data_IF_601973480984
#
_entry.id   IF_601973480984
#
_cell.length_a   1.000
_cell.length_b   1.000
_cell.length_c   1.000
_cell.angle_alpha   90.00
_cell.angle_beta   90.00
_cell.angle_gamma   90.00
#
_symmetry.space_group_name_H-M   'P 1'
#
loop_
_entity.id
_entity.type
_entity.pdbx_description
1 polymer ?
#
# COMPACT_ATOMS: atom_id res chain seq x y z
N UNK A 1 -19.13 1.15 -17.34
CA UNK A 1 -19.46 0.57 -16.34
C UNK A 1 -19.45 1.65 -14.69
N UNK A 2 -18.76 2.61 -14.27
CA UNK A 2 -18.62 3.53 -13.68
C UNK A 2 -20.05 4.38 -13.55
N UNK A 3 -20.59 5.02 -14.44
CA UNK A 3 -21.54 5.71 -14.68
C UNK A 3 -23.02 4.88 -14.83
N UNK A 4 -22.77 3.66 -15.01
CA UNK A 4 -23.61 2.35 -14.83
C UNK A 4 -24.14 2.53 -13.15
N UNK A 5 -23.04 2.22 -12.47
CA UNK A 5 -22.88 2.63 -11.31
C UNK A 5 -23.09 3.42 -10.68
N UNK A 6 -22.91 4.81 -10.92
CA UNK A 6 -24.09 6.14 -10.39
C UNK A 6 -25.08 6.29 -10.80
N UNK A 7 -25.54 5.78 -11.44
CA UNK A 7 -27.03 6.48 -12.24
C UNK A 7 -27.23 4.99 -10.96
N UNK A 8 -27.19 4.00 -11.29
CA UNK A 8 -27.95 3.24 -10.32
C UNK A 8 -27.97 4.01 -8.86
N UNK A 9 -27.19 3.91 -8.15
CA UNK A 9 -27.12 4.74 -6.78
C UNK A 9 -28.20 6.36 -6.98
N UNK A 10 -28.43 7.21 -8.12
CA UNK A 10 -29.02 8.35 -8.16
C UNK A 10 -30.27 7.49 -7.99
N UNK A 11 -30.48 6.35 -8.76
CA UNK A 11 -31.95 5.76 -9.22
C UNK A 11 -32.88 5.27 -7.54
N UNK A 12 -31.76 5.23 -6.95
CA UNK A 12 -32.05 3.91 -5.85
C UNK A 12 -32.04 2.31 -6.18
N UNK A 13 -31.53 2.11 -7.08
CA UNK A 13 -31.87 0.45 -7.95
C UNK A 13 -31.59 -0.40 -6.50
N UNK A 14 -32.33 -1.93 -6.59
CA UNK A 14 -31.96 -2.71 -5.89
C UNK A 14 -30.86 -3.13 -5.85
N UNK A 15 -30.93 -3.51 -4.47
CA UNK A 15 -29.25 -4.29 -3.71
C UNK A 15 -28.64 -5.10 -4.55
N UNK A 16 -28.81 -5.57 -5.02
CA UNK A 16 -28.34 -6.85 -6.32
C UNK A 16 -28.13 -6.14 -7.47
N UNK A 17 -28.29 -5.03 -7.62
CA UNK A 17 -27.66 -4.68 -9.23
C UNK A 17 -26.26 -3.86 -8.45
N UNK A 18 -26.76 -2.82 -7.57
CA UNK A 18 -25.16 -2.87 -6.99
C UNK A 18 -24.18 -3.63 -6.78
N UNK A 19 -24.26 -4.74 -6.88
CA UNK A 19 -23.38 -5.95 -6.04
C UNK A 19 -22.96 -6.50 -7.96
N UNK A 20 -23.96 -6.70 -8.59
CA UNK A 20 -23.70 -6.95 -10.21
C UNK A 20 -22.44 -5.89 -10.50
N UNK A 21 -23.18 -4.11 -10.56
CA UNK A 21 -22.24 -3.51 -11.23
C UNK A 21 -20.93 -3.62 -10.53
N UNK A 22 -20.78 -3.39 -9.35
CA UNK A 22 -19.74 -3.58 -8.62
C UNK A 22 -18.75 -4.59 -9.01
N UNK A 23 -19.01 -5.76 -9.15
CA UNK A 23 -18.31 -6.68 -9.76
C UNK A 23 -18.02 -6.49 -10.99
N UNK A 24 -18.97 -6.36 -12.11
CA UNK A 24 -18.76 -5.94 -13.16
C UNK A 24 -17.55 -4.86 -13.45
N UNK A 25 -17.40 -4.05 -12.68
CA UNK A 25 -16.77 -2.86 -12.71
C UNK A 25 -15.52 -3.40 -12.08
N UNK A 26 -14.96 -4.57 -11.44
CA UNK A 26 -13.77 -5.00 -10.91
C UNK A 26 -13.48 -5.90 -12.03
N UNK A 27 -14.10 -7.09 -12.10
CA UNK A 27 -14.19 -7.79 -13.36
C UNK A 27 -13.33 -6.84 -14.54
N UNK A 28 -13.88 -5.64 -15.05
CA UNK A 28 -13.77 -5.30 -16.14
C UNK A 28 -12.12 -4.49 -16.16
N UNK A 29 -12.27 -3.84 -14.40
CA UNK A 29 -11.03 -3.17 -14.58
C UNK A 29 -9.58 -4.53 -14.21
N UNK A 30 -9.77 -5.43 -13.95
CA UNK A 30 -9.29 -6.53 -13.79
C UNK A 30 -8.63 -6.73 -15.20
N UNK A 31 -9.63 -7.65 -16.18
CA UNK A 31 -8.96 -7.94 -17.12
C UNK A 31 -8.10 -6.81 -18.38
N UNK A 32 -8.62 -5.64 -17.89
CA UNK A 32 -8.00 -4.16 -18.62
C UNK A 32 -6.49 -4.26 -17.82
N UNK A 33 -5.98 -4.93 -16.75
CA UNK A 33 -4.80 -4.62 -16.54
C UNK A 33 -3.46 -5.37 -16.62
N UNK A 34 -2.62 -5.00 -16.90
CA UNK A 34 -0.95 -5.31 -16.90
C UNK A 34 -0.93 -6.90 -16.68
N UNK A 35 -1.22 -7.14 -15.63
CA UNK A 35 -1.78 -8.48 -15.02
C UNK A 35 -2.14 -10.06 -15.87
N UNK A 36 -3.65 -8.99 -16.66
CA UNK A 36 -4.26 -9.90 -17.34
C UNK A 36 -3.12 -10.05 -18.92
N UNK A 37 -2.85 -8.78 -18.78
CA UNK A 37 -2.15 -9.05 -20.50
C UNK A 37 -0.83 -9.72 -20.21
N UNK A 38 -0.78 -10.24 -19.56
CA UNK A 38 0.92 -10.93 -19.06
C UNK A 38 0.24 -12.38 -18.41
N UNK A 39 -0.99 -12.75 -18.38
CA UNK A 39 -1.30 -14.23 -17.93
C UNK A 39 -3.13 -14.37 -18.15
N UNK A 40 -3.40 -13.63 -19.14
CA UNK A 40 -5.08 -14.10 -18.88
C UNK A 40 -5.67 -14.16 -17.91
N UNK A 41 -5.56 -15.72 -17.41
CA UNK A 41 -6.75 -16.02 -16.33
C UNK A 41 -6.40 -15.88 -15.05
N UNK A 42 -4.89 -15.98 -14.73
CA UNK A 42 -4.57 -15.83 -13.66
C UNK A 42 -4.08 -14.62 -13.01
N UNK A 43 -3.76 -13.86 -14.28
CA UNK A 43 -3.78 -12.28 -14.06
C UNK A 43 -5.06 -11.37 -13.69
N UNK A 44 -6.18 -11.53 -14.51
CA UNK A 44 -7.26 -11.20 -14.21
C UNK A 44 -8.00 -11.54 -12.95
N UNK A 45 -8.02 -13.02 -12.44
CA UNK A 45 -8.33 -13.35 -11.22
C UNK A 45 -7.65 -12.63 -9.88
N UNK A 46 -6.40 -12.78 -10.17
CA UNK A 46 -5.10 -12.43 -9.25
C UNK A 46 -5.52 -10.51 -8.97
N UNK A 47 -6.03 -10.01 -9.85
CA UNK A 47 -6.20 -8.41 -9.70
C UNK A 47 -7.40 -8.08 -9.32
N UNK A 48 -8.93 -8.71 -9.41
CA UNK A 48 -9.90 -8.99 -9.06
C UNK A 48 -9.88 -9.22 -7.94
N UNK A 49 -9.48 -10.42 -7.26
CA UNK A 49 -8.80 -10.48 -5.97
C UNK A 49 -8.65 -9.23 -5.22
N UNK A 50 -7.37 -8.98 -5.07
CA UNK A 50 -6.62 -7.97 -4.85
C UNK A 50 -7.61 -6.35 -4.70
N UNK A 51 -8.13 -5.65 -6.01
CA UNK A 51 -9.06 -4.52 -5.82
C UNK A 51 -10.29 -5.40 -4.68
N UNK A 52 -10.54 -6.17 -4.89
CA UNK A 52 -11.82 -6.61 -3.73
C UNK A 52 -11.59 -6.36 -2.47
N UNK A 53 -10.09 -7.24 -2.29
CA UNK A 53 -9.88 -7.14 -0.74
C UNK A 53 -9.43 -5.14 -0.24
N UNK A 54 -8.88 -4.47 -1.44
CA UNK A 54 -8.58 -3.52 -1.13
C UNK A 54 -9.78 -2.61 -0.79
N UNK A 55 -10.74 -3.08 -1.47
CA UNK A 55 -11.96 -2.16 -1.94
C UNK A 55 -12.88 -1.93 -0.94
N UNK A 56 -12.85 -3.65 0.28
CA UNK A 56 -13.68 -3.94 1.12
C UNK A 56 -12.86 -3.35 2.44
N UNK A 57 -12.01 -3.52 2.81
CA UNK A 57 -11.13 -3.38 3.88
C UNK A 57 -10.73 -1.83 3.92
N UNK A 58 -10.31 -1.75 3.00
CA UNK A 58 -9.61 -0.29 2.61
C UNK A 58 -11.17 0.87 2.31
N UNK A 59 -12.01 0.54 1.67
CA UNK A 59 -13.43 1.54 1.81
C UNK A 59 -13.49 1.19 3.18
N UNK A 60 -13.88 0.60 3.91
CA UNK A 60 -14.13 0.38 5.61
C UNK A 60 -13.55 1.83 5.68
N UNK A 61 -12.13 1.55 5.85
CA UNK A 61 -10.82 2.48 6.69
C UNK A 61 -11.68 4.30 6.14
N UNK A 62 -11.81 4.59 4.91
CA UNK A 62 -11.44 5.53 4.07
C UNK A 62 -12.83 5.93 4.48
N UNK A 63 -14.50 5.21 4.43
CA UNK A 63 -15.68 5.58 5.19
C UNK A 63 -15.47 6.33 6.44
N UNK A 64 -14.69 5.07 7.64
CA UNK A 64 -14.91 5.50 8.84
C UNK A 64 -14.25 7.08 9.41
N UNK A 65 -12.85 6.86 8.80
CA UNK A 65 -12.14 7.80 8.98
C UNK A 65 -12.94 9.32 8.52
N UNK A 66 -13.68 8.95 7.43
CA UNK A 66 -13.82 10.84 6.87
C UNK A 66 -15.08 11.36 7.61
N UNK A 67 -16.05 9.99 8.12
CA UNK A 67 -17.51 10.34 8.21
C UNK A 67 -17.85 10.25 9.76
N UNK A 68 -17.01 9.30 10.56
CA UNK A 68 -17.04 9.13 12.07
C UNK A 68 -17.02 10.25 13.11
N UNK A 69 -17.57 10.52 13.44
CA UNK A 69 -18.30 11.95 14.70
C UNK A 69 -17.91 11.29 16.12
N UNK A 70 -18.36 10.12 16.44
CA UNK A 70 -18.61 9.49 17.70
C UNK A 70 -17.88 8.25 17.56
N UNK A 71 -17.81 7.98 19.24
CA UNK A 71 -16.83 6.90 19.21
C UNK A 71 -17.53 5.90 20.28
N UNK A 72 -19.06 6.16 20.34
CA UNK A 72 -19.74 5.03 21.40
C UNK A 72 -19.43 3.59 21.05
N UNK A 73 -19.75 3.24 19.46
CA UNK A 73 -20.02 2.06 19.24
C UNK A 73 -18.39 1.49 19.07
N UNK A 74 -17.33 2.17 19.06
CA UNK A 74 -16.26 1.52 18.59
C UNK A 74 -15.54 0.46 19.29
N UNK A 75 -15.84 -0.54 20.16
CA UNK A 75 -15.71 -1.41 20.33
C UNK A 75 -16.32 -2.82 19.56
N UNK A 76 -17.23 -2.51 19.32
CA UNK A 76 -18.71 -3.41 18.67
C UNK A 76 -18.43 -3.29 17.04
N UNK A 77 -17.61 -1.66 16.82
CA UNK A 77 -17.08 -2.05 15.50
C UNK A 77 -15.66 -2.49 14.83
N UNK A 78 -14.53 -2.41 15.83
CA UNK A 78 -13.39 -3.04 15.78
C UNK A 78 -13.72 -5.01 16.50
N UNK A 79 -14.68 -5.00 16.50
CA UNK A 79 -14.86 -6.86 17.28
C UNK A 79 -15.28 -7.57 15.80
N UNK A 80 -16.23 -7.18 14.73
CA UNK A 80 -16.20 -7.38 13.51
C UNK A 80 -15.29 -7.06 12.40
N UNK A 81 -14.85 -5.99 12.54
CA UNK A 81 -13.64 -5.17 11.14
C UNK A 81 -12.51 -5.75 11.41
N UNK A 82 -11.89 -5.98 12.72
CA UNK A 82 -10.61 -6.37 12.92
C UNK A 82 -10.22 -7.71 12.19
N UNK A 83 -11.35 -8.95 12.45
CA UNK A 83 -10.75 -10.09 11.53
C UNK A 83 -11.21 -9.71 10.13
N UNK A 84 -12.23 -9.23 9.97
CA UNK A 84 -12.57 -8.98 8.53
C UNK A 84 -10.94 -8.11 7.43
N UNK A 85 -10.59 -7.12 8.41
CA UNK A 85 -9.55 -6.36 7.75
C UNK A 85 -8.63 -7.35 7.83
N UNK A 86 -7.79 -8.07 8.55
CA UNK A 86 -6.64 -9.79 8.74
C UNK A 86 -7.41 -10.35 7.50
N UNK A 87 -8.38 -10.97 7.20
CA UNK A 87 -9.10 -11.59 6.24
C UNK A 87 -8.43 -11.04 4.54
N UNK A 88 -8.82 -9.65 4.72
CA UNK A 88 -9.01 -9.14 3.41
C UNK A 88 -7.42 -8.70 3.05
N UNK A 89 -6.52 -8.31 3.76
CA UNK A 89 -4.94 -8.13 4.28
C UNK A 89 -4.56 -9.10 3.86
N UNK A 90 -5.05 -10.68 3.98
CA UNK A 90 -3.93 -11.72 3.72
C UNK A 90 -3.90 -11.94 2.02
N UNK A 91 -5.27 -11.78 2.13
CA UNK A 91 -5.80 -12.29 0.20
C UNK A 91 -5.49 -10.89 -0.50
N UNK A 92 -5.26 -9.87 0.03
CA UNK A 92 -4.78 -8.38 -0.68
C UNK A 92 -3.08 -8.97 -0.99
N UNK A 93 -2.15 -8.99 0.10
CA UNK A 93 -1.18 -9.60 0.07
C UNK A 93 -0.72 -10.83 -0.86
N UNK A 94 -1.69 -11.92 -1.10
CA UNK A 94 -1.07 -12.81 -1.28
C UNK A 94 -1.65 -12.84 -3.23
N UNK A 95 -2.51 -12.10 -3.20
CA UNK A 95 -2.53 -11.50 -4.57
C UNK A 95 -1.73 -10.38 -5.40
N UNK A 96 -1.32 -9.47 -4.52
CA UNK A 96 -0.93 -8.60 -4.61
C UNK A 96 0.68 -9.13 -5.37
N UNK A 97 1.20 -9.94 -4.24
CA UNK A 97 2.57 -10.83 -4.82
C UNK A 97 2.24 -11.80 -6.04
N UNK A 98 1.42 -12.37 -6.21
CA UNK A 98 1.07 -13.36 -7.63
C UNK A 98 0.89 -12.48 -8.41
N UNK A 99 0.35 -11.07 -8.44
CA UNK A 99 0.16 -10.14 -9.30
C UNK A 99 1.59 -9.54 -9.33
N UNK A 100 2.53 -9.38 -8.58
CA UNK A 100 4.04 -8.90 -8.61
C UNK A 100 4.47 -10.03 -9.77
N UNK A 101 4.26 -11.26 -9.40
CA UNK A 101 5.20 -12.10 -9.71
C UNK A 101 4.47 -12.48 -11.68
N UNK A 102 3.68 -12.77 -11.97
CA UNK A 102 3.24 -12.77 -13.09
C UNK A 102 3.62 -11.34 -14.17
N UNK A 103 3.85 -10.29 -13.69
CA UNK A 103 4.24 -9.19 -14.24
C UNK A 103 5.32 -8.84 -14.55
N UNK A 104 6.66 -9.52 -13.73
CA UNK A 104 7.95 -9.17 -13.77
C UNK A 104 8.60 -9.93 -13.35
N UNK A 105 8.29 -11.42 -12.58
CA UNK A 105 9.11 -12.29 -12.18
C UNK A 105 9.96 -12.14 -10.71
N UNK A 106 10.11 -12.95 -10.24
CA UNK A 106 10.38 -12.76 -8.53
C UNK A 106 12.15 -12.63 -8.37
N UNK A 107 12.70 -12.91 -9.58
CA UNK A 107 14.50 -12.92 -9.55
C UNK A 107 14.44 -11.44 -10.14
N UNK A 108 13.70 -10.29 -10.89
CA UNK A 108 13.83 -9.59 -11.50
C UNK A 108 13.12 -8.16 -10.75
N UNK A 109 13.23 -8.46 -9.36
CA UNK A 109 12.13 -7.54 -8.51
C UNK A 109 13.62 -6.35 -8.09
N UNK A 110 14.61 -6.85 -7.97
CA UNK A 110 15.89 -5.78 -7.27
C UNK A 110 16.66 -5.40 -8.80
N UNK A 111 15.83 -5.69 -9.92
CA UNK A 111 16.67 -5.20 -11.14
C UNK A 111 15.68 -4.34 -11.60
N UNK A 112 13.82 -4.16 -11.39
CA UNK A 112 13.19 -3.62 -11.40
C UNK A 112 13.30 -2.41 -10.74
N UNK A 113 14.04 -2.20 -9.67
CA UNK A 113 14.83 -0.54 -9.39
C UNK A 113 15.24 -0.04 -10.02
N UNK A 114 15.76 -0.26 -11.01
CA UNK A 114 16.70 0.96 -12.38
C UNK A 114 15.15 1.08 -13.32
N UNK A 115 13.94 1.08 -13.26
CA UNK A 115 12.79 1.44 -13.95
C UNK A 115 12.32 2.84 -12.79
N UNK A 116 11.23 3.46 -13.48
CA UNK A 116 10.32 4.33 -12.33
C UNK A 116 9.06 3.49 -12.05
N UNK A 117 8.70 2.29 -12.38
CA UNK A 117 7.84 1.18 -12.01
C UNK A 117 8.11 0.43 -10.70
N UNK A 118 9.14 0.06 -11.19
CA UNK A 118 10.24 -0.75 -9.89
C UNK A 118 10.76 0.09 -8.64
N UNK A 119 10.75 1.61 -8.84
CA UNK A 119 10.97 2.67 -7.83
C UNK A 119 9.28 2.78 -6.96
N UNK A 120 8.86 2.72 -7.59
CA UNK A 120 6.79 3.18 -7.35
C UNK A 120 6.45 1.73 -6.35
N UNK A 121 6.86 0.79 -7.34
CA UNK A 121 6.70 -0.40 -6.26
C UNK A 121 7.62 -0.74 -5.13
N UNK A 122 8.61 -0.75 -4.79
CA UNK A 122 9.50 -0.51 -3.51
C UNK A 122 8.69 0.42 -2.79
N UNK A 123 8.74 1.94 -3.40
CA UNK A 123 8.15 3.00 -2.12
C UNK A 123 6.67 2.17 -1.60
N UNK A 124 5.62 1.58 -2.82
CA UNK A 124 4.48 1.01 -2.02
C UNK A 124 5.01 -0.19 -0.81
N UNK A 125 5.60 -0.47 -0.99
CA UNK A 125 6.27 -1.84 -0.53
C UNK A 125 6.87 -1.48 0.87
N UNK A 126 7.88 -0.82 1.31
CA UNK A 126 8.10 0.14 2.33
C UNK A 126 6.62 0.85 3.26
N UNK A 127 5.70 1.83 2.31
CA UNK A 127 4.74 2.08 2.88
C UNK A 127 4.00 1.08 3.27
N UNK A 128 3.79 0.05 2.96
CA UNK A 128 2.74 -0.82 3.93
C UNK A 128 3.35 -1.18 5.38
N UNK A 129 4.67 -1.24 5.13
CA UNK A 129 4.96 -1.33 7.10
C UNK A 129 4.56 -0.77 7.98
N UNK A 130 4.29 1.05 8.08
CA UNK A 130 3.95 1.72 8.55
C UNK A 130 2.41 1.52 8.70
N UNK A 131 1.61 1.04 7.53
CA UNK A 131 -0.23 0.87 7.16
C UNK A 131 -0.13 0.03 8.31
N UNK A 132 0.79 -1.33 7.83
CA UNK A 132 0.99 -2.41 8.87
C UNK A 132 0.49 -2.00 10.68
N UNK A 133 1.38 -1.33 10.89
CA UNK A 133 1.65 -0.57 12.28
C UNK A 133 0.73 0.09 12.60
N UNK A 134 0.26 0.78 12.01
CA UNK A 134 -1.59 1.63 12.09
C UNK A 134 -2.77 0.70 12.06
N UNK A 135 -2.90 -0.39 11.14
CA UNK A 135 -3.58 -1.36 11.42
C UNK A 135 -3.81 -2.49 12.67
N UNK A 136 -2.27 -2.58 13.07
CA UNK A 136 -2.06 -3.21 14.77
C UNK A 136 -2.21 -2.20 15.55
N UNK A 137 -2.22 -0.72 15.80
CA UNK A 137 -2.86 -0.11 16.77
C UNK A 137 -4.15 0.14 16.45
N UNK A 138 -4.81 0.68 15.62
CA UNK A 138 -6.34 0.59 15.09
C UNK A 138 -6.86 -0.73 16.03
N UNK A 139 -6.53 -2.15 15.06
CA UNK A 139 -7.11 -3.35 15.87
C UNK A 139 -7.34 -3.88 16.61
N UNK A 140 -5.82 -4.05 17.64
CA UNK A 140 -5.18 -4.47 18.61
C UNK A 140 -5.37 -3.84 19.82
N UNK A 141 -4.42 -2.61 19.68
CA UNK A 141 -4.10 -1.38 20.74
C UNK A 141 -5.11 -0.73 20.98
N UNK A 142 -5.85 -0.07 20.48
CA UNK A 142 -6.95 0.86 20.53
C UNK A 142 -8.03 -0.02 21.50
N UNK A 143 -8.58 -1.39 20.92
CA UNK A 143 -9.00 -2.45 21.69
C UNK A 143 -9.03 -2.23 22.93
N UNK A 144 -7.94 -1.94 23.37
CA UNK A 144 -7.26 -2.18 25.25
C UNK A 144 -7.43 -0.72 25.41
N UNK A 145 -7.23 0.04 24.75
CA UNK A 145 -6.99 1.67 25.50
C UNK A 145 -8.38 2.51 25.40
N UNK A 146 -9.17 1.81 24.61
CA UNK A 146 -10.81 2.26 24.79
C UNK A 146 -11.44 3.19 25.40
N UNK A 147 -11.45 2.84 26.72
CA UNK A 147 -11.64 2.97 27.90
C UNK A 147 -11.73 4.53 28.70
N UNK A 148 -10.15 5.02 27.94
CA UNK A 148 -9.41 5.66 28.42
C UNK A 148 -10.08 7.09 27.55
N UNK A 149 -10.38 8.16 27.88
CA UNK A 149 -10.91 9.36 26.62
C UNK A 149 -9.94 9.93 26.20
N UNK A 150 -8.75 9.81 26.67
CA UNK A 150 -7.39 10.57 25.87
C UNK A 150 -6.95 9.43 24.22
N UNK A 151 -7.30 8.39 24.44
CA UNK A 151 -7.46 8.27 23.34
C UNK A 151 -8.70 8.42 22.21
N UNK A 152 -8.11 8.93 21.35
CA UNK A 152 -8.84 9.62 20.17
C UNK A 152 -8.65 8.11 18.84
N UNK A 153 -10.13 7.40 18.78
CA UNK A 153 -9.85 6.12 17.96
C UNK A 153 -9.87 7.01 16.32
N UNK A 154 -11.15 7.69 16.48
CA UNK A 154 -11.20 8.38 14.94
C UNK A 154 -9.89 9.48 14.60
N UNK A 155 -8.90 9.48 15.33
CA UNK A 155 -7.73 10.10 14.91
C UNK A 155 -6.56 9.11 14.35
N UNK A 156 -6.83 7.86 15.23
CA UNK A 156 -5.54 6.77 14.62
C UNK A 156 -6.18 6.05 13.48
N UNK A 157 -7.44 6.16 13.02
CA UNK A 157 -8.19 5.48 11.67
C UNK A 157 -7.96 6.83 10.51
N UNK A 158 -7.87 7.77 10.82
CA UNK A 158 -7.59 8.58 9.85
C UNK A 158 -5.64 8.81 9.47
N UNK A 159 -5.19 8.40 10.75
CA UNK A 159 -3.62 8.41 10.29
C UNK A 159 -3.37 7.40 9.16
N UNK A 160 -4.40 6.05 10.02
CA UNK A 160 -3.89 4.77 8.77
C UNK A 160 -4.51 5.32 7.31
N UNK A 161 -5.75 5.76 7.26
CA UNK A 161 -6.50 6.64 6.44
C UNK A 161 -5.02 7.65 4.79
N UNK A 162 -4.32 8.04 5.76
CA UNK A 162 -3.21 9.12 5.34
C UNK A 162 -2.27 8.15 4.47
N UNK A 163 -2.05 6.94 5.11
CA UNK A 163 -0.78 6.15 4.76
C UNK A 163 -1.51 5.32 3.60
N UNK A 164 -2.63 5.06 3.90
CA UNK A 164 -3.33 4.31 2.51
C UNK A 164 -3.45 5.40 1.63
N UNK A 165 -4.11 6.05 1.47
CA UNK A 165 -3.98 7.13 0.35
C UNK A 165 -2.43 7.51 -0.50
N UNK A 166 -1.38 7.22 0.61
CA UNK A 166 0.08 7.32 -0.26
C UNK A 166 0.04 5.86 -0.66
N UNK A 167 -0.36 4.71 -0.64
CA UNK A 167 -0.29 4.03 -1.08
C UNK A 167 -0.94 3.65 -2.22
N UNK A 168 -2.35 4.08 -2.87
CA UNK A 168 -3.12 4.50 -3.57
C UNK A 168 -2.01 5.59 -4.45
N UNK A 169 -1.62 6.66 -4.11
CA UNK A 169 -1.02 7.22 -4.67
C UNK A 169 0.41 6.55 -5.71
N UNK A 170 1.13 5.95 -5.23
CA UNK A 170 2.11 4.80 -5.84
C UNK A 170 2.00 4.71 -6.96
N UNK A 171 0.29 3.50 -6.13
CA UNK A 171 -0.43 2.87 -7.36
C UNK A 171 -1.01 3.52 -8.65
N UNK A 172 -1.68 4.98 -8.39
CA UNK A 172 -1.54 5.45 -9.11
C UNK A 172 -0.78 6.08 -9.93
N UNK A 173 0.54 6.11 -9.93
CA UNK A 173 2.00 6.41 -10.79
C UNK A 173 1.81 5.40 -11.60
N UNK A 174 2.11 3.93 -10.67
CA UNK A 174 2.07 2.61 -11.62
C UNK A 174 1.35 2.39 -12.59
N UNK A 175 -0.13 2.84 -12.38
CA UNK A 175 -1.11 2.55 -13.33
C UNK A 175 -0.31 3.50 -14.58
N UNK A 176 -0.01 4.47 -14.83
CA UNK A 176 0.72 5.28 -15.99
C UNK A 176 2.00 4.77 -16.29
N UNK A 177 2.98 3.85 -16.08
CA UNK A 177 4.18 3.52 -16.48
C UNK A 177 4.41 2.06 -17.29
N UNK A 178 4.65 2.01 -17.79
CA UNK A 178 4.35 0.18 -18.59
C UNK A 178 5.55 -0.44 -17.29
N UNK A 179 4.83 -2.03 -17.12
CA UNK A 179 5.58 -2.91 -16.39
C UNK A 179 6.48 -3.02 -17.33
N UNK A 180 8.23 -3.46 -16.37
CA UNK A 180 9.12 -3.86 -16.36
C UNK A 180 9.18 -5.61 -16.85
N UNK A 181 8.57 -5.71 -17.78
CA UNK A 181 8.80 -7.18 -18.27
C UNK A 181 10.34 -7.27 -18.87
N UNK A 182 10.69 -6.23 -19.67
CA UNK A 182 11.79 -6.04 -20.54
C UNK A 182 12.89 -5.45 -19.64
N UNK A 183 13.69 -5.70 -18.75
CA UNK A 183 14.22 -4.74 -18.11
C UNK A 183 15.40 -4.03 -18.68
N UNK A 184 16.52 -5.34 -19.60
CA UNK A 184 17.26 -4.80 -20.21
C UNK A 184 17.16 -3.65 -21.23
N UNK A 185 15.69 -3.67 -22.03
CA UNK A 185 15.80 -2.34 -22.59
C UNK A 185 15.30 -1.02 -21.71
N UNK A 186 14.85 -1.39 -20.75
CA UNK A 186 13.86 -0.08 -19.51
C UNK A 186 15.02 0.34 -18.69
N UNK A 187 16.15 -0.55 -18.48
CA UNK A 187 16.94 0.29 -17.25
C UNK A 187 17.69 1.44 -17.50
N UNK A 188 17.53 2.24 -18.40
CA UNK A 188 18.29 3.36 -18.93
C UNK A 188 17.02 4.12 -18.31
N UNK A 189 15.57 4.12 -18.28
CA UNK A 189 14.63 4.67 -17.66
C UNK A 189 14.32 5.93 -16.27
N UNK A 190 15.21 5.07 -15.23
CA UNK A 190 15.05 5.81 -13.99
C UNK A 190 15.80 6.91 -14.00
N UNK A 191 15.19 7.96 -13.62
CA UNK A 191 16.37 8.97 -13.24
C UNK A 191 17.32 9.57 -12.14
N UNK A 192 16.56 8.88 -10.72
CA UNK A 192 17.07 8.60 -9.58
C UNK A 192 17.93 8.21 -9.38
N UNK A 193 18.44 7.02 -9.99
CA UNK A 193 19.47 6.15 -9.86
C UNK A 193 20.89 6.41 -10.60
N UNK A 194 21.27 7.38 -11.54
CA UNK A 194 22.17 8.00 -12.50
C UNK A 194 22.35 9.28 -11.63
N UNK A 195 20.84 9.60 -10.93
CA UNK A 195 21.74 11.14 -10.02
C UNK A 195 22.12 10.94 -8.85
N UNK A 196 21.92 9.49 -8.33
CA UNK A 196 22.95 9.12 -6.88
C UNK A 196 23.97 8.57 -7.19
N UNK A 197 24.12 8.09 -7.76
CA UNK A 197 26.03 7.32 -8.40
C UNK A 197 26.42 8.14 -9.05
N UNK A 198 26.25 9.56 -9.76
CA UNK A 198 26.73 9.91 -10.80
C UNK A 198 26.85 9.35 -12.17
N UNK A 199 26.30 8.58 -12.26
CA UNK A 199 27.12 7.13 -13.68
C UNK A 199 25.86 6.48 -13.72
N UNK A 200 25.45 6.65 -15.14
CA UNK A 200 24.72 4.98 -15.65
C UNK A 200 24.43 4.02 -14.75
N UNK A 201 23.79 3.20 -14.72
CA UNK A 201 23.68 1.84 -14.05
C UNK A 201 23.38 0.82 -15.03
N UNK A 202 24.71 -0.22 -13.98
CA UNK A 202 24.15 -1.18 -15.69
C UNK A 202 23.86 -2.46 -14.54
N UNK A 203 22.91 -3.26 -15.36
CA UNK A 203 22.47 -4.21 -14.86
C UNK A 203 23.43 -5.72 -14.36
N UNK A 204 23.06 -6.45 -13.67
CA UNK A 204 22.27 -6.91 -12.60
C UNK A 204 22.39 -5.91 -11.77
N UNK A 205 21.76 -5.45 -10.75
CA UNK A 205 21.43 -4.88 -9.71
C UNK A 205 21.84 -6.05 -8.23
N UNK A 206 22.77 -5.86 -7.93
CA UNK A 206 23.20 -6.64 -6.44
C UNK A 206 23.09 -6.19 -5.58
N UNK A 207 22.87 -6.67 -4.28
CA UNK A 207 22.67 -5.68 -2.95
C UNK A 207 24.12 -5.94 -2.42
N UNK A 208 24.87 -4.50 -1.86
CA UNK A 208 25.85 -4.24 -1.14
C UNK A 208 25.55 -3.86 0.78
N UNK A 209 25.89 -4.13 1.30
CA UNK A 209 25.71 -3.56 2.74
C UNK A 209 26.65 -2.10 2.56
N UNK A 210 26.20 -1.14 2.65
CA UNK A 210 27.42 0.24 2.85
C UNK A 210 26.93 0.76 3.91
N UNK A 211 27.93 1.11 4.46
CA UNK A 211 28.04 2.55 5.41
C UNK A 211 26.44 3.35 5.81
N UNK A 212 26.70 4.19 4.49
CA UNK A 212 25.50 4.93 4.14
C UNK A 212 24.07 4.42 4.16
N UNK A 213 24.03 2.93 3.55
CA UNK A 213 22.46 1.96 3.73
C UNK A 213 22.34 1.69 5.33
N UNK A 214 23.10 1.40 6.16
CA UNK A 214 23.22 0.85 7.21
C UNK A 214 23.00 2.13 8.23
N UNK A 215 23.39 3.12 8.09
CA UNK A 215 22.98 4.15 8.43
C UNK A 215 21.45 4.91 8.68
N UNK A 216 20.96 4.86 7.24
CA UNK A 216 19.80 5.00 6.98
C UNK A 216 18.93 4.42 7.31
N UNK A 217 19.60 3.05 7.19
CA UNK A 217 18.37 1.54 7.84
C UNK A 217 17.77 1.58 9.63
N UNK A 218 18.85 2.64 10.08
CA UNK A 218 19.00 2.13 11.73
C UNK A 218 18.45 3.63 12.07
N UNK A 219 18.17 4.41 10.96
CA UNK A 219 17.32 6.38 11.21
C UNK A 219 15.96 5.41 11.34
N UNK A 220 15.82 4.82 10.32
CA UNK A 220 14.44 4.20 9.75
C UNK A 220 13.68 3.62 10.52
N UNK A 221 14.62 2.42 11.31
CA UNK A 221 14.33 1.49 12.49
C UNK A 221 13.78 2.71 13.70
N UNK A 222 14.50 3.46 13.93
CA UNK A 222 14.49 4.63 14.98
C UNK A 222 12.66 5.28 14.83
N UNK A 223 12.36 5.74 13.28
CA UNK A 223 11.60 6.18 12.84
C UNK A 223 10.15 5.09 13.27
N UNK A 224 10.36 4.13 13.20
CA UNK A 224 9.24 2.98 13.16
C UNK A 224 9.03 3.00 14.29
N UNK A 225 9.91 2.92 15.21
CA UNK A 225 9.85 2.84 16.97
C UNK A 225 8.84 4.04 17.49
N UNK A 226 9.27 5.45 16.84
CA UNK A 226 9.01 6.14 17.27
C UNK A 226 7.25 6.46 16.85
N UNK A 227 6.71 5.56 15.81
CA UNK A 227 5.65 5.81 15.82
C UNK A 227 4.76 4.73 16.70
N UNK A 228 5.38 3.64 16.89
CA UNK A 228 4.89 3.06 18.36
C UNK A 228 4.98 3.56 19.66
N UNK A 229 5.61 4.48 19.77
CA UNK A 229 5.86 5.57 21.40
C UNK A 229 4.63 6.62 20.92
N UNK A 230 4.86 7.08 19.90
CA UNK A 230 3.71 8.38 19.56
C UNK A 230 2.37 7.63 20.40
N UNK A 231 2.03 6.34 20.25
CA UNK A 231 0.43 5.54 20.56
C UNK A 231 0.25 5.94 21.92
N UNK A 232 1.63 5.66 22.59
CA UNK A 232 1.58 5.60 24.18
C UNK A 232 1.41 7.24 24.48
N UNK A 233 2.52 7.98 23.80
CA UNK A 233 2.62 9.25 24.08
C UNK A 233 0.98 10.18 23.45
N UNK A 234 0.22 9.68 22.61
CA UNK A 234 -0.96 9.93 22.29
C UNK A 234 -1.04 11.36 21.38
N UNK A 235 -0.30 11.05 20.47
CA UNK A 235 0.40 12.42 19.52
C UNK A 235 0.21 11.52 17.58
N UNK A 236 -0.75 11.63 17.58
CA UNK A 236 -1.50 10.86 16.17
C UNK A 236 -0.59 11.85 15.34
N UNK A 237 -0.25 12.89 14.80
CA UNK A 237 0.54 13.65 14.19
C UNK A 237 2.08 13.28 13.66
N UNK A 238 2.52 13.28 15.26
CA UNK A 238 3.89 12.84 14.69
C UNK A 238 4.29 11.23 14.76
N UNK A 239 3.13 10.31 14.33
CA UNK A 239 3.00 9.31 14.42
C UNK A 239 2.88 8.96 12.60
N UNK A 240 2.33 9.73 11.99
CA UNK A 240 2.21 10.46 10.88
C UNK A 240 3.44 10.67 10.11
N UNK A 241 3.85 11.79 10.92
CA UNK A 241 5.10 12.55 10.27
C UNK A 241 6.61 11.47 10.49
N UNK A 242 6.11 10.79 11.08
CA UNK A 242 7.35 9.37 11.94
C UNK A 242 7.20 8.30 10.46
N UNK A 243 6.03 8.00 10.45
CA UNK A 243 5.57 7.20 9.50
C UNK A 243 6.30 7.57 7.85
N UNK A 244 6.17 8.82 7.53
CA UNK A 244 6.89 9.48 6.42
C UNK A 244 8.17 8.83 6.49
N UNK A 245 8.77 9.91 7.69
CA UNK A 245 10.50 9.91 7.55
C UNK A 245 10.88 8.46 7.96
N UNK A 246 10.28 7.66 7.99
CA UNK A 246 10.67 5.89 8.03
C UNK A 246 10.61 5.77 6.73
N UNK A 247 9.23 5.63 5.59
CA UNK A 247 9.83 5.17 4.59
C UNK A 247 10.77 6.02 3.61
N UNK A 248 11.11 7.52 3.83
CA UNK A 248 11.67 7.96 3.08
C UNK A 248 13.20 7.73 3.28
N UNK A 249 13.51 7.39 5.06
CA UNK A 249 14.88 6.80 5.01
C UNK A 249 15.62 5.31 5.12
N UNK A 250 13.96 4.76 4.91
CA UNK A 250 14.21 3.38 4.32
C UNK A 250 14.44 2.99 3.12
N UNK A 251 13.67 3.80 2.33
CA UNK A 251 13.75 4.21 0.53
C UNK A 251 15.54 4.50 0.34
N UNK A 252 15.90 5.44 0.98
CA UNK A 252 17.47 5.66 0.58
C UNK A 252 18.29 4.76 1.39
N UNK A 253 18.14 4.29 2.39
CA UNK A 253 19.09 3.18 2.81
C UNK A 253 18.99 1.65 1.49
N UNK A 254 17.69 1.45 1.02
CA UNK A 254 17.44 0.58 -0.24
C UNK A 254 18.61 1.14 -1.26
N UNK A 255 18.07 2.43 -1.66
CA UNK A 255 18.89 3.10 -2.89
C UNK A 255 20.45 2.75 -2.97
N UNK A 256 21.18 3.12 -1.49
CA UNK A 256 22.75 3.53 -1.22
C UNK A 256 22.91 1.89 -1.25
N UNK A 257 22.12 0.68 -0.80
CA UNK A 257 22.86 -0.26 -1.03
C UNK A 257 23.05 -1.27 -1.76
N UNK A 258 22.90 -0.73 -3.57
CA UNK A 258 22.84 -1.23 -4.23
C UNK A 258 24.02 -1.01 -5.02
N UNK A 259 24.83 -2.46 -5.44
CA UNK A 259 26.21 -1.83 -6.13
C UNK A 259 25.52 -2.00 -7.60
N UNK A 260 26.42 -0.76 -7.95
CA UNK A 260 26.01 -0.76 -9.41
C UNK A 260 27.02 -0.10 -10.56
#
# INVERSE_FOLDING_TARGET
>A
MAILCMIAVTIESHSHMYTLLTLALVGGIAYASHAASASALSGMLSHSIHILAVGLWGGVVLIVAAFSKETSNWKNFLSWFTPFAIGCFVLLSLSGFISMIIIMGLSNYVNSWATDYGQSLLLKHITIIPLLAFAVINGFLMKKAIKQPEYKPVAWIRAESIILLIIFLFTAIMVTQSPPANISHMAMDSSILPFIYGKQVTLPLTFQVTVVGTLFLFVALLFFVYVLICFYKKTVWLSVLSAGLFVFAFYIAMMTSIQV
#
